data_IF_896003127240
#
_entry.id   IF_896003127240
#
_cell.length_a   1.000
_cell.length_b   1.000
_cell.length_c   1.000
_cell.angle_alpha   90.00
_cell.angle_beta   90.00
_cell.angle_gamma   90.00
#
_symmetry.space_group_name_H-M   'P 1'
#
loop_
_entity.id
_entity.type
_entity.pdbx_description
1 polymer ?
#
# COMPACT_ATOMS: atom_id res chain seq x y z
N UNK A 1 -2.19 -16.40 14.70
CA UNK A 1 -3.84 -17.40 15.24
C UNK A 1 -3.81 -15.14 16.28
N UNK A 2 -4.48 -13.95 15.87
CA UNK A 2 -5.22 -13.27 16.33
C UNK A 2 -6.54 -13.37 17.26
N UNK A 3 -6.73 -14.02 18.29
CA UNK A 3 -7.62 -14.02 19.24
C UNK A 3 -8.65 -12.65 19.45
N UNK A 4 -9.24 -12.67 18.73
CA UNK A 4 -10.62 -11.74 19.24
C UNK A 4 -11.28 -12.08 19.96
N UNK A 5 -11.92 -10.76 21.01
CA UNK A 5 -12.99 -10.92 22.00
C UNK A 5 -14.40 -11.09 21.61
N UNK A 6 -14.91 -11.66 22.38
CA UNK A 6 -16.52 -11.96 22.13
C UNK A 6 -17.41 -10.70 22.23
N UNK A 7 -18.07 -10.16 21.86
CA UNK A 7 -18.53 -8.89 21.91
C UNK A 7 -20.06 -9.35 21.37
N UNK A 8 -20.49 -9.38 22.27
CA UNK A 8 -22.39 -9.83 22.32
C UNK A 8 -22.82 -9.19 21.89
N UNK A 9 -23.95 -9.74 20.56
CA UNK A 9 -25.27 -9.84 20.07
C UNK A 9 -25.34 -8.26 19.29
N UNK A 10 -24.45 -7.52 18.64
CA UNK A 10 -23.79 -6.58 17.76
C UNK A 10 -23.47 -7.15 16.65
N UNK A 11 -23.78 -7.47 15.31
CA UNK A 11 -23.23 -7.48 14.39
C UNK A 11 -21.83 -6.43 14.63
N UNK A 12 -20.90 -6.85 15.08
CA UNK A 12 -19.78 -5.96 14.79
C UNK A 12 -19.48 -6.20 13.48
N UNK A 13 -19.66 -5.64 12.40
CA UNK A 13 -19.02 -5.51 11.16
C UNK A 13 -17.96 -4.66 10.96
N UNK A 14 -16.42 -4.82 11.51
CA UNK A 14 -15.58 -4.34 11.58
C UNK A 14 -15.13 -3.76 9.82
N UNK A 15 -16.18 -2.59 9.57
CA UNK A 15 -15.15 -1.94 8.08
C UNK A 15 -14.55 -1.53 8.37
N UNK A 16 -13.33 -1.70 7.63
CA UNK A 16 -12.34 -0.87 7.81
C UNK A 16 -12.43 0.61 7.35
N UNK A 17 -12.09 1.79 8.67
CA UNK A 17 -12.36 3.02 8.23
C UNK A 17 -11.27 3.66 7.59
N UNK A 18 -10.05 3.02 7.84
CA UNK A 18 -8.57 3.53 7.29
C UNK A 18 -7.77 2.41 7.03
N UNK A 19 -6.89 2.47 6.00
CA UNK A 19 -6.03 1.55 5.44
C UNK A 19 -4.74 2.17 5.02
N UNK A 20 -3.60 1.76 5.66
CA UNK A 20 -2.20 1.99 5.37
C UNK A 20 -1.68 0.72 4.50
N UNK A 21 -1.61 0.73 3.31
CA UNK A 21 -0.62 -0.04 2.39
C UNK A 21 1.25 0.29 2.39
N UNK A 22 1.79 -0.44 3.03
CA UNK A 22 3.19 -0.77 2.43
C UNK A 22 3.96 -1.97 2.39
N UNK A 23 3.55 -1.91 1.36
CA UNK A 23 4.25 -3.25 0.34
C UNK A 23 5.35 -3.34 0.12
N UNK A 24 6.16 -4.32 0.00
CA UNK A 24 7.50 -4.24 -0.75
C UNK A 24 7.66 -3.39 -1.24
N UNK A 25 8.51 -2.81 -1.73
CA UNK A 25 8.55 -1.47 -3.08
C UNK A 25 9.07 -1.98 -4.59
N UNK A 26 9.41 -3.51 -4.37
CA UNK A 26 10.00 -3.70 -5.71
C UNK A 26 11.40 -3.35 -5.78
N UNK A 27 12.68 -3.46 -4.77
CA UNK A 27 13.68 -2.23 -4.50
C UNK A 27 14.73 -3.76 -4.40
N UNK A 28 14.57 -5.02 -5.24
CA UNK A 28 15.64 -6.12 -4.68
C UNK A 28 16.02 -6.01 -3.61
N UNK A 29 15.37 -5.60 -2.42
CA UNK A 29 15.27 -5.72 -0.74
C UNK A 29 15.31 -7.67 -0.28
N UNK A 30 16.37 -7.93 -0.18
CA UNK A 30 16.40 -9.75 0.66
C UNK A 30 15.14 -9.58 2.16
N UNK A 31 13.92 -9.81 1.94
CA UNK A 31 12.92 -10.16 2.92
C UNK A 31 12.83 -12.25 3.03
N UNK A 32 12.92 -11.96 4.14
CA UNK A 32 12.82 -13.54 4.51
C UNK A 32 11.55 -14.56 3.98
N UNK A 33 10.82 -13.38 3.47
CA UNK A 33 9.31 -14.65 2.92
C UNK A 33 9.01 -13.71 1.74
N UNK A 34 9.70 -12.80 0.82
CA UNK A 34 8.86 -11.61 0.19
C UNK A 34 9.82 -12.04 -1.15
N UNK A 35 9.85 -12.36 -2.33
CA UNK A 35 10.33 -11.62 -3.71
C UNK A 35 10.12 -10.13 -3.69
N UNK A 36 11.44 -8.95 -3.63
CA UNK A 36 11.01 -7.76 -3.72
C UNK A 36 11.75 -7.36 -5.08
N UNK A 37 11.84 -8.47 -5.97
CA UNK A 37 12.58 -8.53 -7.48
C UNK A 37 11.73 -8.72 -8.37
N UNK A 38 9.96 -7.90 -8.45
CA UNK A 38 9.44 -8.83 -9.05
C UNK A 38 9.32 -8.20 -10.36
N UNK A 39 9.13 -8.96 -11.90
CA UNK A 39 9.09 -7.88 -13.09
C UNK A 39 7.79 -7.02 -12.99
N UNK A 40 8.07 -5.81 -13.15
CA UNK A 40 7.48 -4.63 -13.23
C UNK A 40 5.96 -4.65 -12.98
N UNK A 41 5.33 -5.27 -14.57
CA UNK A 41 4.23 -4.93 -14.73
C UNK A 41 3.28 -6.36 -13.91
N UNK A 42 4.29 -7.35 -13.44
CA UNK A 42 3.55 -8.64 -12.54
C UNK A 42 3.36 -7.09 -11.53
N UNK A 43 4.53 -6.96 -10.48
CA UNK A 43 4.37 -5.93 -8.95
C UNK A 43 3.17 -4.81 -9.41
N UNK A 44 2.58 -4.27 -10.65
CA UNK A 44 1.93 -3.41 -10.29
C UNK A 44 0.21 -4.05 -10.77
N UNK A 45 0.19 -5.15 -11.56
CA UNK A 45 -0.71 -5.90 -11.27
C UNK A 45 -0.87 -6.55 -9.76
N UNK A 46 -0.57 -6.93 -9.73
CA UNK A 46 -0.51 -7.44 -7.89
C UNK A 46 -1.15 -6.19 -7.27
N UNK A 47 -0.61 -4.87 -7.22
CA UNK A 47 -0.74 -3.84 -6.59
C UNK A 47 -2.08 -2.96 -6.90
N UNK A 48 -2.51 -3.46 -8.42
CA UNK A 48 -4.10 -2.92 -8.79
C UNK A 48 -4.86 -3.51 -7.92
N UNK A 49 -5.12 -4.84 -8.27
CA UNK A 49 -5.60 -5.74 -7.49
C UNK A 49 -5.99 -5.62 -5.74
N UNK A 50 -4.61 -5.89 -5.56
CA UNK A 50 -4.45 -5.12 -3.82
C UNK A 50 -5.84 -4.03 -4.01
N UNK A 51 -5.15 -3.04 -4.24
CA UNK A 51 -6.06 -1.75 -4.65
C UNK A 51 -7.64 -1.81 -4.46
N UNK A 52 -8.29 -2.77 -5.62
CA UNK A 52 -9.15 -3.11 -6.01
C UNK A 52 -10.03 -3.89 -4.47
N UNK A 53 -9.49 -4.59 -4.03
CA UNK A 53 -9.72 -5.67 -2.89
C UNK A 53 -10.05 -4.42 -1.69
N UNK A 54 -9.21 -3.57 -1.25
CA UNK A 54 -9.30 -2.94 -0.36
C UNK A 54 -10.39 -2.12 -0.68
N UNK A 55 -10.64 -1.69 -1.46
CA UNK A 55 -11.31 -0.77 -1.77
C UNK A 55 -12.74 -1.59 -1.72
N UNK A 56 -13.18 -2.70 -2.44
CA UNK A 56 -14.20 -3.57 -2.05
C UNK A 56 -15.03 -3.92 -0.75
N UNK A 57 -13.53 -3.53 0.06
CA UNK A 57 -14.03 -3.74 1.50
C UNK A 57 -14.14 -2.85 2.40
N UNK A 58 -14.00 -1.93 1.61
CA UNK A 58 -13.85 -0.18 2.60
C UNK A 58 -15.52 0.15 2.62
N UNK A 59 -15.77 0.50 3.83
CA UNK A 59 -16.96 1.88 3.87
C UNK A 59 -16.76 3.22 2.97
N UNK A 60 -18.25 3.55 2.94
CA UNK A 60 -18.10 5.21 2.20
C UNK A 60 -17.03 6.06 3.19
N UNK A 61 -16.65 7.44 2.98
CA UNK A 61 -15.97 8.17 3.70
C UNK A 61 -14.72 7.79 4.36
N UNK A 62 -14.08 6.50 3.64
CA UNK A 62 -12.39 6.02 4.41
C UNK A 62 -11.56 6.23 3.81
N UNK A 63 -10.42 6.24 4.36
CA UNK A 63 -9.17 6.46 2.71
C UNK A 63 -8.21 5.44 3.34
N UNK A 64 -7.22 5.70 2.15
CA UNK A 64 -6.01 4.44 2.01
C UNK A 64 -5.08 5.29 1.94
N UNK A 65 -3.67 4.78 2.69
CA UNK A 65 -2.36 5.53 2.18
C UNK A 65 -1.55 4.34 1.69
N UNK A 66 -1.03 4.87 0.37
CA UNK A 66 -0.03 3.65 -0.02
C UNK A 66 1.08 4.55 -0.28
N UNK A 67 2.05 3.89 0.92
CA UNK A 67 3.05 3.87 0.62
C UNK A 67 3.90 3.43 -0.27
N UNK A 68 4.98 4.43 -1.06
CA UNK A 68 5.93 4.36 -2.15
C UNK A 68 6.66 5.52 -2.17
N UNK A 69 8.24 4.84 -2.85
CA UNK A 69 9.38 5.60 -3.69
C UNK A 69 8.33 6.63 -4.32
N UNK A 70 8.77 8.07 -4.47
CA UNK A 70 8.53 9.07 -5.40
C UNK A 70 8.89 8.60 -7.01
N UNK A 71 9.61 8.28 -7.44
CA UNK A 71 10.06 7.89 -8.67
C UNK A 71 8.61 6.67 -9.30
N UNK A 72 7.97 6.23 -8.27
CA UNK A 72 6.54 5.29 -8.53
C UNK A 72 5.38 5.98 -8.58
N UNK A 73 5.20 6.93 -8.15
CA UNK A 73 4.31 7.63 -7.90
C UNK A 73 2.74 7.88 -9.09
N UNK A 74 3.65 7.89 -10.34
CA UNK A 74 2.22 8.02 -11.37
C UNK A 74 1.80 6.61 -11.27
N UNK A 75 2.37 5.13 -11.04
CA UNK A 75 1.77 3.80 -11.00
C UNK A 75 0.91 3.44 -10.05
N UNK A 76 1.68 4.47 -8.80
CA UNK A 76 0.38 4.36 -7.71
C UNK A 76 -0.62 5.10 -7.91
N UNK A 77 -0.79 6.34 -8.42
CA UNK A 77 -1.73 7.20 -8.64
C UNK A 77 -2.98 6.66 -9.75
N UNK A 78 -2.70 5.70 -10.94
CA UNK A 78 -2.67 4.94 -11.66
C UNK A 78 -3.78 3.52 -11.33
N UNK A 79 -3.25 2.85 -10.17
CA UNK A 79 -3.37 2.30 -9.82
C UNK A 79 -4.96 2.45 -8.45
N UNK A 80 -4.71 3.42 -8.00
CA UNK A 80 -5.19 4.07 -6.87
C UNK A 80 -6.84 4.38 -8.16
N UNK A 81 -6.80 5.56 -9.32
CA UNK A 81 -7.72 5.56 -10.37
C UNK A 81 -8.41 4.12 -10.38
N UNK A 82 -7.69 3.56 -11.28
CA UNK A 82 -8.35 2.22 -11.90
C UNK A 82 -9.51 0.98 -10.59
N UNK A 83 -9.08 1.35 -9.04
CA UNK A 83 -9.64 0.87 -8.46
C UNK A 83 -10.50 1.58 -8.01
N UNK A 84 -10.91 2.79 -8.59
CA UNK A 84 -12.18 3.84 -7.75
C UNK A 84 -11.74 4.35 -6.20
N UNK A 85 -10.64 4.83 -6.56
CA UNK A 85 -9.84 5.88 -5.19
C UNK A 85 -10.22 7.24 -5.71
N UNK A 86 -10.55 8.17 -4.86
CA UNK A 86 -10.42 9.48 -5.18
C UNK A 86 -9.26 9.73 -4.54
N UNK A 87 -8.28 10.63 -5.39
CA UNK A 87 -7.25 11.21 -4.99
C UNK A 87 -7.28 13.12 -3.97
N UNK A 88 -6.75 12.14 -3.15
CA UNK A 88 -6.54 13.77 -2.33
C UNK A 88 -5.24 14.47 -1.75
N UNK A 89 -4.60 13.41 -1.32
CA UNK A 89 -3.52 14.32 -1.24
C UNK A 89 -2.02 13.43 -1.36
N UNK A 90 -0.57 14.11 -2.14
CA UNK A 90 0.25 13.70 -2.08
C UNK A 90 1.10 13.90 -0.92
N UNK A 91 1.96 12.92 -0.16
CA UNK A 91 2.31 13.21 1.21
C UNK A 91 4.01 12.96 0.88
N UNK A 92 4.56 13.94 0.51
CA UNK A 92 6.17 13.67 0.87
C UNK A 92 6.88 13.23 2.08
N UNK A 93 7.39 12.11 2.65
CA UNK A 93 7.97 12.03 3.83
C UNK A 93 9.90 12.41 3.22
N UNK A 94 10.33 13.62 3.68
CA UNK A 94 11.49 13.50 3.77
C UNK A 94 12.60 12.92 4.79
N UNK A 95 13.02 12.00 4.50
CA UNK A 95 13.89 11.25 5.48
C UNK A 95 15.11 12.23 5.58
N UNK A 96 15.36 12.66 6.91
CA UNK A 96 16.54 13.56 7.32
C UNK A 96 17.69 12.95 7.45
N UNK A 97 18.28 11.92 7.32
CA UNK A 97 19.53 11.20 7.11
C UNK A 97 19.87 10.95 5.92
N UNK A 98 21.32 11.53 6.14
CA UNK A 98 22.27 11.35 4.66
C UNK A 98 22.41 10.06 4.57
N UNK A 99 22.15 9.37 2.94
CA UNK A 99 23.03 8.15 2.79
C UNK A 99 23.83 8.68 2.33
N UNK A 100 25.71 8.13 2.80
CA UNK A 100 26.63 8.18 2.29
C UNK A 100 26.94 8.00 0.51
N UNK A 101 27.39 8.94 -0.11
CA UNK A 101 27.41 8.79 -1.36
C UNK A 101 28.51 7.44 -1.28
N UNK A 102 28.23 6.17 -1.62
CA UNK A 102 29.15 5.27 -2.00
C UNK A 102 28.57 4.19 -2.88
N UNK A 103 28.20 4.72 -3.62
CA UNK A 103 28.53 3.69 -4.95
C UNK A 103 28.38 4.24 -6.83
N UNK A 104 28.48 5.60 -6.88
CA UNK A 104 28.57 5.84 -8.00
C UNK A 104 29.63 5.26 -8.71
N UNK A 105 29.74 4.60 -9.50
CA UNK A 105 31.18 3.86 -10.55
C UNK A 105 30.93 4.82 -11.35
#
# INVERSE_FOLDING_TARGET
MISVPDCGSIPCVWEPTRTLLDPPFNQDKAYNAWDDNMPPEKYWEWMRHICAKVYALTSDGSAIYFMQREKNTEFVLQCLRDAGWTFQNLIIWKKKTSEPLSAAR
#
